data_IF_998195829453
#
_entry.id   IF_998195829453
#
_cell.length_a   1.000
_cell.length_b   1.000
_cell.length_c   1.000
_cell.angle_alpha   90.00
_cell.angle_beta   90.00
_cell.angle_gamma   90.00
#
_symmetry.space_group_name_H-M   'P 1'
#
loop_
_entity.id
_entity.type
_entity.pdbx_description
1 polymer ?
#
# COMPACT_ATOMS: atom_id res chain seq x y z
N UNK A 1 -16.23 -4.20 -9.54
CA UNK A 1 -16.50 -4.11 -8.49
C UNK A 1 -17.44 -3.81 -7.98
N UNK A 2 -17.40 -5.20 -6.45
CA UNK A 2 -18.23 -5.21 -5.42
C UNK A 2 -18.76 -3.65 -4.75
N UNK A 3 -20.07 -3.30 -4.75
CA UNK A 3 -20.78 -2.49 -3.62
C UNK A 3 -20.87 -2.50 -2.49
N UNK A 4 -19.62 -1.19 -1.55
CA UNK A 4 -19.64 -1.46 -0.44
C UNK A 4 -20.62 -2.43 0.65
N UNK A 5 -22.05 -2.29 0.16
CA UNK A 5 -22.87 -3.03 0.98
C UNK A 5 -22.64 -4.49 1.31
N UNK A 6 -22.07 -4.76 -0.21
CA UNK A 6 -22.12 -6.37 -0.44
C UNK A 6 -21.06 -6.47 0.38
N UNK A 7 -19.28 -6.24 0.25
CA UNK A 7 -18.87 -6.48 1.50
C UNK A 7 -18.69 -6.13 2.60
N UNK A 8 -19.37 -5.36 2.86
CA UNK A 8 -20.25 -5.46 4.65
C UNK A 8 -20.73 -6.10 4.87
N UNK A 9 -21.60 -7.09 4.06
CA UNK A 9 -22.50 -8.08 4.40
C UNK A 9 -22.03 -9.43 4.33
N UNK A 10 -20.75 -9.91 3.26
CA UNK A 10 -20.70 -11.05 2.90
C UNK A 10 -19.30 -11.15 2.90
N UNK A 11 -18.28 -9.88 3.12
CA UNK A 11 -16.40 -10.29 3.34
C UNK A 11 -16.29 -9.70 4.85
N UNK A 12 -16.52 -8.38 4.89
CA UNK A 12 -16.32 -7.66 6.26
C UNK A 12 -16.30 -8.90 7.49
N UNK A 13 -17.12 -9.35 7.98
CA UNK A 13 -17.04 -10.37 8.65
C UNK A 13 -16.62 -11.58 9.15
N UNK A 14 -15.75 -12.07 8.06
CA UNK A 14 -14.78 -13.10 8.02
C UNK A 14 -13.02 -12.33 8.02
N UNK A 15 -13.09 -10.95 7.38
CA UNK A 15 -12.03 -9.98 7.74
C UNK A 15 -11.76 -10.01 9.31
N UNK A 16 -13.03 -9.22 9.95
CA UNK A 16 -12.50 -9.18 10.99
C UNK A 16 -12.28 -10.46 12.07
N UNK A 17 -12.95 -11.64 11.85
CA UNK A 17 -12.05 -13.10 12.37
C UNK A 17 -10.91 -13.01 12.17
N UNK A 18 -9.89 -12.91 11.15
CA UNK A 18 -8.92 -13.52 10.48
C UNK A 18 -8.11 -12.39 11.07
N UNK A 19 -8.32 -11.27 11.40
CA UNK A 19 -7.80 -10.12 11.61
C UNK A 19 -7.46 -10.35 13.66
N UNK A 20 -8.83 -10.53 14.15
CA UNK A 20 -9.12 -10.83 15.36
C UNK A 20 -8.06 -12.04 15.71
N UNK A 21 -7.93 -13.38 14.92
CA UNK A 21 -7.26 -14.47 15.16
C UNK A 21 -5.52 -14.23 15.09
N UNK A 22 -5.47 -12.99 14.26
CA UNK A 22 -4.15 -12.82 13.86
C UNK A 22 -3.24 -11.83 15.31
N UNK A 23 -4.60 -10.85 15.79
CA UNK A 23 -4.15 -9.93 16.71
C UNK A 23 -4.01 -10.81 18.00
N UNK A 24 -5.12 -11.84 18.35
CA UNK A 24 -4.69 -12.80 19.49
C UNK A 24 -3.69 -13.96 19.80
N UNK A 25 -2.74 -13.88 18.29
CA UNK A 25 -1.45 -14.25 18.14
C UNK A 25 -0.58 -13.18 18.38
N UNK A 26 -0.65 -12.26 18.55
CA UNK A 26 0.30 -10.97 18.92
C UNK A 26 1.37 -10.88 17.14
N UNK A 27 -0.18 -11.38 15.85
CA UNK A 27 0.57 -10.40 14.77
C UNK A 27 -0.53 -9.63 13.75
N UNK A 28 0.09 -9.07 13.19
CA UNK A 28 0.03 -7.86 12.14
C UNK A 28 -1.05 -8.98 11.32
N UNK A 29 -1.93 -7.93 10.53
CA UNK A 29 -2.84 -8.45 9.54
C UNK A 29 -3.02 -7.20 9.13
N UNK A 30 -2.44 -7.94 7.43
CA UNK A 30 -2.47 -6.87 6.25
C UNK A 30 -3.24 -7.13 5.38
N UNK A 31 -3.49 -6.30 4.08
CA UNK A 31 -4.65 -5.81 3.13
C UNK A 31 -4.14 -5.66 2.11
N UNK A 32 -4.33 -6.58 1.06
CA UNK A 32 -3.74 -6.42 -0.40
C UNK A 32 -5.61 -5.85 -1.20
N UNK A 33 -5.96 -4.87 -1.56
CA UNK A 33 -6.81 -3.88 -2.66
C UNK A 33 -6.40 -3.06 -3.26
N UNK A 34 -6.53 -3.63 -4.76
CA UNK A 34 -6.17 -2.21 -5.52
C UNK A 34 -7.74 -1.91 -5.74
N UNK A 35 -7.37 -0.70 -6.32
CA UNK A 35 -8.26 0.30 -6.99
C UNK A 35 -9.12 1.26 -5.90
N UNK A 36 -10.31 1.64 -6.20
CA UNK A 36 -11.20 2.65 -4.96
C UNK A 36 -11.27 2.19 -3.42
N UNK A 37 -10.75 3.19 -2.65
CA UNK A 37 -11.03 2.37 -1.07
C UNK A 37 -11.69 3.23 -0.44
N UNK A 38 -11.97 4.68 -0.95
CA UNK A 38 -12.15 5.70 0.35
C UNK A 38 -13.60 5.07 0.32
N UNK A 39 -14.70 4.52 0.32
CA UNK A 39 -16.15 4.34 0.72
C UNK A 39 -15.95 3.04 1.62
N UNK A 40 -14.89 2.52 2.20
CA UNK A 40 -14.71 1.41 3.24
C UNK A 40 -13.70 1.61 3.77
N UNK A 41 -13.03 3.09 3.81
CA UNK A 41 -11.44 2.76 4.39
C UNK A 41 -11.70 2.99 6.05
N UNK A 42 -12.79 3.18 6.35
CA UNK A 42 -13.47 3.55 8.26
C UNK A 42 -13.74 2.07 8.82
N UNK A 43 -14.47 1.27 7.39
CA UNK A 43 -14.67 -0.07 8.23
C UNK A 43 -13.56 -1.09 7.83
N UNK A 44 -12.54 -0.82 6.96
CA UNK A 44 -11.07 -1.04 7.14
C UNK A 44 -9.82 -0.78 8.35
N UNK A 45 -9.77 0.20 8.83
CA UNK A 45 -9.16 0.89 9.72
C UNK A 45 -10.43 0.65 11.26
N UNK A 46 -11.27 1.21 11.26
CA UNK A 46 -12.19 1.24 12.78
C UNK A 46 -12.42 -0.26 12.98
N UNK A 47 -13.28 -1.10 12.20
CA UNK A 47 -14.04 -2.38 12.23
C UNK A 47 -13.85 -3.23 12.17
N UNK A 48 -12.64 -3.43 10.84
CA UNK A 48 -11.77 -4.55 10.82
C UNK A 48 -10.43 -4.40 11.59
N UNK A 49 -10.04 -3.45 11.64
CA UNK A 49 -8.57 -2.92 12.24
C UNK A 49 -7.56 -3.85 11.50
N UNK A 50 -7.24 -3.57 10.22
CA UNK A 50 -5.62 -3.71 9.14
C UNK A 50 -5.17 -3.05 10.18
N UNK A 51 -3.68 -3.65 10.01
CA UNK A 51 -2.89 -2.68 10.37
C UNK A 51 -2.14 -1.81 9.52
N UNK A 52 -1.90 -2.92 8.19
CA UNK A 52 -1.37 -1.78 7.10
C UNK A 52 -2.48 -2.24 6.03
N UNK A 53 -2.47 -1.37 4.43
CA UNK A 53 -3.02 -1.03 3.41
C UNK A 53 -1.98 -1.38 2.33
N UNK A 54 -1.76 -2.48 1.32
CA UNK A 54 -1.47 -2.58 0.41
C UNK A 54 -2.48 -2.44 -0.88
N UNK A 55 -2.47 -2.35 -2.43
CA UNK A 55 -1.64 -1.23 -2.97
C UNK A 55 -2.46 0.10 -3.04
N UNK A 56 -1.27 1.29 -3.94
CA UNK A 56 -2.15 2.05 -4.63
C UNK A 56 -1.57 2.41 -5.81
N UNK A 57 -2.53 3.19 -6.31
CA UNK A 57 -2.08 3.79 -8.11
C UNK A 57 -2.37 4.66 -8.17
N UNK A 58 -1.41 5.03 -9.11
CA UNK A 58 -1.13 7.23 -9.76
C UNK A 58 -2.54 7.57 -9.95
N UNK A 59 -2.88 6.68 -11.10
CA UNK A 59 -4.36 7.16 -11.45
C UNK A 59 -5.57 7.19 -10.70
N UNK A 60 -5.76 6.18 -9.42
CA UNK A 60 -7.21 6.48 -8.39
C UNK A 60 -6.67 7.23 -7.77
N UNK A 61 -5.23 7.07 -6.96
CA UNK A 61 -5.28 7.77 -5.31
C UNK A 61 -3.40 7.20 -5.07
N UNK A 62 -2.81 8.92 -5.47
CA UNK A 62 -1.28 8.52 -5.01
C UNK A 62 -0.91 8.10 -3.67
N UNK A 63 -0.20 7.53 -3.77
CA UNK A 63 0.98 6.64 -2.17
C UNK A 63 1.12 8.07 -1.33
N UNK A 64 1.67 9.13 -2.34
CA UNK A 64 2.18 10.57 -1.36
C UNK A 64 0.94 10.75 -0.66
N UNK A 65 -0.39 10.84 -1.41
CA UNK A 65 -1.14 11.55 -1.06
C UNK A 65 -1.83 10.70 0.18
N UNK A 66 -2.40 9.54 -0.20
CA UNK A 66 -2.49 8.44 0.78
C UNK A 66 -1.95 8.34 2.12
N UNK A 67 -0.39 7.93 2.12
CA UNK A 67 0.07 8.31 3.00
C UNK A 67 0.01 9.90 3.90
N UNK A 68 -0.38 11.37 3.47
CA UNK A 68 -0.76 12.15 4.78
C UNK A 68 -1.99 11.88 5.15
N UNK A 69 -3.30 11.51 4.03
CA UNK A 69 -4.26 11.39 4.91
C UNK A 69 -4.51 10.02 5.85
N UNK A 70 -4.03 9.19 5.77
CA UNK A 70 -4.03 7.78 6.86
C UNK A 70 -2.82 7.32 7.33
N UNK A 71 -1.93 7.57 7.37
CA UNK A 71 -0.34 7.69 8.35
C UNK A 71 -0.69 7.71 9.65
N UNK A 72 -1.43 8.40 10.08
CA UNK A 72 -1.70 8.31 11.77
C UNK A 72 -3.18 6.79 12.06
N UNK A 73 -3.51 6.59 10.86
CA UNK A 73 -4.66 5.68 11.57
C UNK A 73 -4.16 4.24 10.99
N UNK A 74 -3.34 3.73 9.67
CA UNK A 74 -3.21 2.48 8.97
C UNK A 74 -1.43 2.56 8.32
N UNK A 75 -0.93 1.55 8.22
CA UNK A 75 0.75 1.80 7.47
C UNK A 75 0.17 1.55 6.49
N UNK A 76 1.18 2.16 5.20
CA UNK A 76 1.04 2.45 4.39
C UNK A 76 2.34 1.14 3.25
N UNK A 77 1.70 0.34 2.43
CA UNK A 77 2.50 -0.35 2.09
C UNK A 77 3.07 -0.50 0.47
N UNK A 78 3.96 -0.21 -0.43
CA UNK A 78 4.00 -0.32 -1.64
C UNK A 78 3.33 0.92 -2.10
N UNK A 79 3.07 0.85 -3.49
CA UNK A 79 2.30 2.21 -4.19
C UNK A 79 2.92 2.94 -4.84
N UNK A 80 4.21 2.42 -5.23
CA UNK A 80 4.96 3.04 -6.72
C UNK A 80 4.10 2.30 -7.79
N UNK A 81 3.54 2.65 -8.55
CA UNK A 81 2.77 2.28 -9.67
C UNK A 81 3.19 1.66 -10.92
N UNK A 82 2.64 0.43 -10.83
CA UNK A 82 3.10 -0.41 -12.37
C UNK A 82 3.53 -0.03 -13.84
N UNK A 83 2.71 0.83 -13.93
CA UNK A 83 3.34 2.16 -15.23
C UNK A 83 4.58 3.28 -14.89
N UNK A 84 4.47 3.57 -13.85
CA UNK A 84 5.43 4.37 -13.46
C UNK A 84 6.78 3.30 -13.60
N UNK A 85 6.84 2.50 -12.97
CA UNK A 85 7.71 1.48 -12.65
C UNK A 85 8.38 0.83 -14.04
N UNK A 86 7.05 0.65 -14.92
CA UNK A 86 7.31 0.05 -16.20
C UNK A 86 8.25 1.21 -17.62
N UNK A 87 7.90 2.21 -16.81
CA UNK A 87 8.11 3.59 -18.06
C UNK A 87 8.97 4.38 -17.69
N UNK A 88 9.30 4.72 -16.55
CA UNK A 88 10.08 5.55 -16.15
C UNK A 88 11.63 5.35 -16.08
N UNK A 89 12.68 6.35 -16.27
CA UNK A 89 14.11 6.10 -16.00
C UNK A 89 14.34 5.71 -14.35
N UNK A 90 15.19 4.79 -14.42
CA UNK A 90 15.85 4.19 -13.01
C UNK A 90 16.11 5.10 -12.37
N UNK A 91 16.64 6.18 -12.51
CA UNK A 91 16.89 7.65 -12.08
C UNK A 91 15.68 8.38 -11.28
N UNK A 92 14.98 8.25 -12.38
CA UNK A 92 13.04 8.64 -11.65
C UNK A 92 12.67 8.28 -11.05
N UNK A 93 12.54 6.80 -10.70
CA UNK A 93 12.35 5.74 -9.93
C UNK A 93 13.26 5.77 -8.41
N UNK A 94 14.48 5.95 -8.52
CA UNK A 94 15.13 6.05 -7.78
C UNK A 94 14.48 7.36 -6.58
N UNK A 95 14.81 8.23 -7.39
CA UNK A 95 14.65 9.87 -7.05
C UNK A 95 13.16 9.84 -5.90
N UNK A 96 12.04 9.38 -7.06
CA UNK A 96 10.16 9.18 -6.46
C UNK A 96 10.68 8.05 -5.17
N UNK A 97 11.41 7.56 -5.05
CA UNK A 97 11.35 6.24 -3.58
C UNK A 97 11.87 6.77 -2.79
N UNK A 98 12.78 7.40 -2.90
CA UNK A 98 13.90 8.24 -1.74
C UNK A 98 12.94 9.33 -1.66
N UNK A 99 12.22 10.00 -2.33
CA UNK A 99 11.58 11.41 -1.70
C UNK A 99 10.36 10.42 -0.60
N UNK A 100 9.65 9.74 -1.08
CA UNK A 100 8.74 8.71 -0.56
C UNK A 100 9.30 8.66 0.79
N UNK A 101 10.60 7.69 0.82
CA UNK A 101 11.02 7.62 2.18
C UNK A 101 11.38 9.23 3.07
N UNK A 102 11.49 10.04 2.58
CA UNK A 102 11.92 11.37 3.23
C UNK A 102 10.80 11.93 3.42
N UNK A 103 9.32 11.90 2.84
CA UNK A 103 8.25 12.14 3.32
C UNK A 103 7.55 11.34 4.60
N UNK A 104 8.36 10.51 4.59
CA UNK A 104 7.81 9.21 5.56
C UNK A 104 8.82 8.83 6.60
N UNK A 105 9.37 9.57 7.10
CA UNK A 105 10.29 9.85 7.80
C UNK A 105 10.08 9.18 9.57
N UNK A 106 8.70 9.89 9.42
CA UNK A 106 7.72 9.54 11.29
C UNK A 106 7.32 8.18 11.12
N UNK A 107 7.29 7.15 10.17
CA UNK A 107 7.01 5.86 10.32
C UNK A 107 6.09 5.27 9.36
N UNK A 108 5.51 4.31 9.41
CA UNK A 108 4.19 4.14 8.96
C UNK A 108 3.76 3.89 7.21
N UNK A 109 4.93 3.92 6.35
CA UNK A 109 5.35 3.70 5.01
C UNK A 109 6.56 1.94 5.53
N UNK A 110 6.36 1.65 4.06
CA UNK A 110 6.89 0.26 3.96
C UNK A 110 6.92 0.50 2.45
N UNK A 111 8.12 0.91 1.98
CA UNK A 111 8.58 1.12 0.47
C UNK A 111 8.32 0.04 -0.94
N UNK A 112 7.84 -0.15 -2.14
CA UNK A 112 7.58 -1.07 -2.98
C UNK A 112 6.50 -0.46 -3.78
N UNK A 113 6.61 -1.68 -4.53
CA UNK A 113 5.50 -1.82 -5.99
C UNK A 113 3.93 -1.40 -5.40
N UNK A 114 3.18 -1.06 -6.50
CA UNK A 114 1.85 -1.10 -6.91
C UNK A 114 0.92 -2.52 -6.54
N UNK A 115 2.07 -3.73 -7.00
CA UNK A 115 1.80 -5.12 -7.30
C UNK A 115 3.09 -6.09 -6.94
N UNK A 116 2.73 -7.00 -7.33
CA UNK A 116 4.17 -7.97 -7.84
C UNK A 116 4.37 -7.47 -9.11
N UNK A 117 5.86 -7.39 -9.06
CA UNK A 117 7.07 -7.13 -9.92
C UNK A 117 7.07 -8.31 -10.99
N UNK A 118 6.00 -7.87 -12.61
CA UNK A 118 6.23 -8.68 -13.54
C UNK A 118 7.28 -8.62 -14.50
N UNK A 119 7.54 -9.54 -15.27
CA UNK A 119 8.63 -9.41 -16.13
C UNK A 119 9.09 -8.49 -17.13
N UNK A 120 7.50 -7.86 -17.34
CA UNK A 120 7.70 -6.58 -18.55
C UNK A 120 8.37 -5.04 -17.28
N UNK A 121 9.01 -5.03 -16.11
CA UNK A 121 9.48 -4.17 -15.31
C UNK A 121 10.70 -4.60 -15.74
N UNK A 122 11.00 -2.74 -16.12
CA UNK A 122 13.08 -2.98 -16.26
C UNK A 122 13.33 -3.31 -15.19
N UNK A 123 14.70 -4.38 -15.02
CA UNK A 123 14.99 -4.83 -13.88
C UNK A 123 15.93 -3.62 -13.15
N UNK A 124 16.68 -2.97 -14.02
CA UNK A 124 17.00 -1.62 -13.48
C UNK A 124 16.35 -0.71 -12.54
N UNK A 125 15.26 -0.55 -13.16
CA UNK A 125 13.86 0.46 -12.12
C UNK A 125 13.72 -0.02 -11.17
N UNK A 126 13.54 -1.48 -11.43
CA UNK A 126 13.04 -2.04 -10.22
C UNK A 126 14.06 -2.04 -8.62
N UNK A 127 15.45 -2.14 -9.55
CA UNK A 127 17.28 -2.39 -8.21
C UNK A 127 17.05 -1.05 -8.09
N UNK A 128 16.75 0.26 -8.68
CA UNK A 128 16.78 1.33 -8.71
C UNK A 128 15.62 1.71 -7.33
N UNK A 129 14.80 1.13 -7.20
CA UNK A 129 13.25 1.26 -6.33
C UNK A 129 14.51 0.68 -5.02
N UNK A 130 15.12 -0.68 -4.68
CA UNK A 130 15.70 -1.10 -4.04
C UNK A 130 16.60 -0.40 -3.36
N UNK A 131 17.31 0.28 -4.22
CA UNK A 131 18.55 0.47 -3.96
C UNK A 131 18.39 1.83 -3.17
N UNK A 132 17.36 2.81 -3.32
CA UNK A 132 16.66 4.22 -2.44
C UNK A 132 16.23 2.93 -1.16
N UNK A 133 15.87 1.98 -0.70
CA UNK A 133 15.22 1.69 0.37
C UNK A 133 16.48 1.21 1.32
N UNK A 134 17.68 1.13 0.45
CA UNK A 134 18.72 0.20 0.81
C UNK A 134 20.00 1.29 1.83
N UNK A 135 19.85 2.23 0.76
CA UNK A 135 20.24 3.66 1.20
C UNK A 135 19.61 4.78 2.09
N UNK A 136 21.43 4.43 3.85
CA UNK A 136 20.22 5.47 4.63
C UNK A 136 21.14 6.92 4.67
#
# INVERSE_FOLDING_TARGET
MLPPHVLRKYVFPWYQKIVKLAHDKGKLAIVHSCGYYHDIIDDMVDTIQFDGKHSFEDNIYPVEKAYQDLKERIAILGGLDMNFLAHKSSEEVYQRSKNMLALTKQGGYALGSGNSIPDYIPSENYLAMLQAGIEK
#
